data_IF_804404217032
#
_entry.id   IF_804404217032
#
_cell.length_a   1.000
_cell.length_b   1.000
_cell.length_c   1.000
_cell.angle_alpha   90.00
_cell.angle_beta   90.00
_cell.angle_gamma   90.00
#
_symmetry.space_group_name_H-M   'P 1'
#
loop_
_entity.id
_entity.type
_entity.pdbx_description
1 polymer ?
#
# COMPACT_ATOMS: atom_id res chain seq x y z
N UNK A 1 -61.97 -55.11 21.28
CA UNK A 1 -62.00 -54.00 21.09
C UNK A 1 -60.88 -53.80 20.83
N UNK A 2 -60.05 -54.10 19.82
CA UNK A 2 -58.70 -53.66 19.42
C UNK A 2 -58.30 -52.25 19.11
N UNK A 3 -58.06 -51.17 20.17
CA UNK A 3 -57.43 -49.99 19.58
C UNK A 3 -56.51 -49.81 18.58
N UNK A 4 -55.96 -50.26 17.30
CA UNK A 4 -54.65 -49.71 16.57
C UNK A 4 -54.10 -48.29 17.00
N UNK A 5 -53.57 -48.08 17.19
CA UNK A 5 -52.06 -46.59 17.20
C UNK A 5 -51.54 -46.81 16.04
N UNK A 6 -52.19 -45.79 15.21
CA UNK A 6 -51.50 -45.44 13.57
C UNK A 6 -50.18 -44.49 14.70
N UNK A 7 -48.80 -44.68 14.19
CA UNK A 7 -47.79 -43.99 14.21
C UNK A 7 -47.35 -43.08 12.93
N UNK A 8 -47.93 -41.20 13.13
CA UNK A 8 -47.30 -41.33 11.97
C UNK A 8 -45.59 -40.64 11.45
N UNK A 9 -45.05 -41.41 11.09
CA UNK A 9 -43.30 -40.73 10.36
C UNK A 9 -43.57 -39.63 9.82
N UNK A 10 -43.19 -38.52 10.85
CA UNK A 10 -43.10 -37.15 9.96
C UNK A 10 -41.38 -37.06 9.45
N UNK A 11 -41.11 -37.04 7.64
CA UNK A 11 -39.84 -36.71 7.75
C UNK A 11 -39.00 -35.66 7.38
N UNK A 12 -38.27 -35.33 8.19
CA UNK A 12 -37.14 -34.19 8.39
C UNK A 12 -36.33 -33.96 7.03
N UNK A 13 -36.92 -32.93 6.26
CA UNK A 13 -36.42 -32.27 5.66
C UNK A 13 -35.19 -31.60 5.97
N UNK A 14 -33.96 -32.46 5.55
CA UNK A 14 -32.75 -31.72 6.00
C UNK A 14 -32.43 -30.24 5.27
N UNK A 15 -32.41 -29.21 5.25
CA UNK A 15 -31.99 -27.92 4.99
C UNK A 15 -30.28 -28.23 5.14
N UNK A 16 -30.26 -28.39 3.98
CA UNK A 16 -28.55 -28.01 3.74
C UNK A 16 -28.50 -26.29 3.23
N UNK A 17 -28.45 -25.41 4.22
CA UNK A 17 -27.70 -23.99 4.02
C UNK A 17 -26.17 -24.11 3.35
N UNK A 18 -26.66 -23.98 2.21
CA UNK A 18 -25.41 -23.81 1.27
C UNK A 18 -24.81 -21.88 1.94
N UNK A 19 -23.69 -22.20 2.27
CA UNK A 19 -22.74 -20.99 2.68
C UNK A 19 -22.88 -20.24 1.70
N UNK A 20 -23.19 -19.74 1.13
CA UNK A 20 -22.96 -18.38 0.30
C UNK A 20 -21.84 -17.76 0.63
N UNK A 21 -20.50 -18.41 0.32
CA UNK A 21 -19.24 -17.60 0.44
C UNK A 21 -19.50 -16.36 -0.27
N UNK A 22 -18.91 -14.85 0.62
CA UNK A 22 -19.16 -13.51 0.13
C UNK A 22 -17.80 -13.62 -0.73
N UNK A 23 -18.35 -13.88 -1.89
CA UNK A 23 -17.50 -13.58 -3.61
C UNK A 23 -17.58 -11.83 -3.42
N UNK A 24 -16.45 -11.51 -2.76
CA UNK A 24 -16.23 -10.27 -3.17
C UNK A 24 -15.95 -10.08 -4.38
N UNK A 25 -16.79 -9.20 -5.09
CA UNK A 25 -16.60 -8.46 -6.20
C UNK A 25 -15.00 -7.90 -6.27
N UNK A 26 -14.48 -8.55 -7.52
CA UNK A 26 -13.40 -8.31 -7.89
C UNK A 26 -13.25 -6.80 -8.23
N UNK A 27 -13.10 -5.93 -7.49
CA UNK A 27 -13.19 -4.21 -7.97
C UNK A 27 -12.33 -4.17 -9.03
N UNK A 28 -11.25 -4.98 -9.70
CA UNK A 28 -10.34 -4.50 -10.84
C UNK A 28 -9.43 -3.57 -10.26
N UNK A 29 -9.25 -3.39 -8.38
CA UNK A 29 -8.35 -2.58 -8.22
C UNK A 29 -6.85 -2.95 -8.07
N UNK A 30 -6.02 -2.63 -8.65
CA UNK A 30 -4.58 -2.92 -8.64
C UNK A 30 -3.33 -2.04 -7.66
N UNK A 31 -3.95 -1.04 -7.69
CA UNK A 31 -2.93 0.15 -7.04
C UNK A 31 -3.77 1.13 -5.85
N UNK A 32 -3.34 1.55 -4.86
CA UNK A 32 -4.12 2.45 -3.63
C UNK A 32 -2.51 3.08 -2.84
N UNK A 33 -2.73 3.95 -1.86
CA UNK A 33 -2.18 4.59 -0.95
C UNK A 33 -2.69 4.20 0.53
N UNK A 34 -1.95 2.97 1.28
CA UNK A 34 -2.50 2.50 2.43
C UNK A 34 -3.48 3.94 3.15
N UNK A 35 -4.67 3.67 3.60
CA UNK A 35 -5.56 4.86 4.27
C UNK A 35 -4.62 5.19 5.80
N UNK A 36 -4.39 3.71 5.98
CA UNK A 36 -3.52 3.96 7.24
C UNK A 36 -2.16 3.61 7.51
N UNK A 37 -0.73 3.99 8.23
CA UNK A 37 0.73 3.37 8.47
C UNK A 37 0.21 2.25 9.46
N UNK A 38 1.30 1.39 8.60
CA UNK A 38 1.55 0.10 10.20
C UNK A 38 1.63 0.42 12.03
N UNK A 39 1.32 2.02 11.94
CA UNK A 39 1.43 2.23 13.40
C UNK A 39 2.68 2.68 14.36
N UNK A 40 3.63 2.67 13.43
CA UNK A 40 5.24 2.42 14.62
C UNK A 40 6.01 2.64 13.65
N UNK A 41 5.36 4.30 12.78
CA UNK A 41 6.58 5.16 11.87
C UNK A 41 7.24 4.39 10.93
N UNK A 42 8.26 4.50 10.40
CA UNK A 42 8.78 3.93 9.23
C UNK A 42 9.21 1.82 9.74
N UNK A 43 9.08 1.84 11.08
CA UNK A 43 9.11 0.28 11.04
C UNK A 43 7.78 -0.99 10.84
N UNK A 44 7.80 -1.07 9.31
CA UNK A 44 7.01 -1.59 9.13
C UNK A 44 7.08 -3.59 9.52
N UNK A 45 8.21 -3.59 9.94
CA UNK A 45 8.52 -5.38 9.82
C UNK A 45 8.98 -5.67 8.73
N UNK A 46 9.65 -4.75 8.06
CA UNK A 46 10.24 -4.83 6.88
C UNK A 46 9.68 -5.43 5.46
N UNK A 47 10.16 -5.68 4.23
CA UNK A 47 9.52 -5.84 3.25
C UNK A 47 7.94 -6.51 3.69
N UNK A 48 8.17 -7.77 4.46
CA UNK A 48 7.27 -8.35 5.22
C UNK A 48 5.85 -8.23 5.22
N UNK A 49 6.55 -7.25 6.35
CA UNK A 49 5.54 -6.57 7.10
C UNK A 49 4.44 -5.51 6.79
N UNK A 50 5.21 -4.84 5.39
CA UNK A 50 4.78 -3.80 4.45
C UNK A 50 3.75 -4.53 4.00
N UNK A 51 4.16 -5.61 2.95
CA UNK A 51 3.60 -6.37 2.26
C UNK A 51 2.13 -6.98 2.77
N UNK A 52 2.51 -7.78 4.02
CA UNK A 52 1.24 -7.63 4.77
C UNK A 52 0.20 -6.90 4.98
N UNK A 53 0.83 -5.71 5.02
CA UNK A 53 -0.50 -4.60 5.81
C UNK A 53 -1.24 -4.38 4.41
N UNK A 54 -0.43 -3.83 3.10
CA UNK A 54 -1.13 -3.74 1.54
C UNK A 54 -1.98 -4.90 1.58
N UNK A 55 -1.65 -6.38 1.93
CA UNK A 55 -2.98 -7.60 1.46
C UNK A 55 -3.82 -7.09 2.65
N UNK A 56 -3.45 -7.10 3.84
CA UNK A 56 -4.60 -6.72 5.11
C UNK A 56 -5.66 -5.53 4.27
N UNK A 57 -5.20 -4.80 4.33
CA UNK A 57 -6.18 -3.46 3.17
C UNK A 57 -6.76 -3.47 2.64
N UNK A 58 -6.09 -4.40 1.10
CA UNK A 58 -6.71 -5.11 0.02
C UNK A 58 -7.97 -5.90 0.49
N UNK A 59 -7.59 -6.85 1.64
CA UNK A 59 -9.33 -7.88 1.81
C UNK A 59 -9.30 -7.32 2.14
N UNK A 60 -9.56 -6.11 3.26
CA UNK A 60 -10.86 -5.12 3.89
C UNK A 60 -11.47 -4.97 2.86
N UNK A 61 -10.89 -4.18 1.70
CA UNK A 61 -11.48 -3.22 0.20
C UNK A 61 -12.08 -4.67 -0.39
N UNK A 62 -11.81 -5.69 -0.27
CA UNK A 62 -12.89 -6.59 -1.33
C UNK A 62 -11.45 -7.03 -2.27
N UNK A 63 -10.60 -6.73 -2.45
CA UNK A 63 -9.60 -7.13 -3.31
C UNK A 63 -8.30 -8.17 -3.03
N UNK A 64 -8.86 -8.40 -1.83
CA UNK A 64 -7.75 -9.71 -1.26
C UNK A 64 -7.46 -10.93 -1.73
N UNK A 65 -8.32 -11.77 -3.11
CA UNK A 65 -7.70 -12.29 -4.26
C UNK A 65 -6.43 -12.61 -4.70
N UNK A 66 -5.44 -10.81 -5.12
CA UNK A 66 -4.94 -10.84 -5.57
C UNK A 66 -3.29 -10.58 -4.87
N UNK A 67 -2.49 -10.93 -4.92
CA UNK A 67 -1.18 -10.72 -4.37
C UNK A 67 -0.80 -9.29 -4.27
N UNK A 68 -0.94 -8.72 -2.67
CA UNK A 68 0.20 -7.41 -2.87
C UNK A 68 1.02 -7.03 -2.30
N UNK A 69 2.13 -5.73 -2.82
CA UNK A 69 3.21 -5.71 -2.74
C UNK A 69 3.06 -4.06 -2.37
N UNK A 70 4.17 -4.08 -0.86
CA UNK A 70 4.56 -2.91 -1.13
C UNK A 70 5.54 -2.64 -1.97
N UNK A 71 5.41 -0.84 -2.67
CA UNK A 71 6.20 0.01 -3.16
C UNK A 71 7.53 0.47 -2.35
N UNK A 72 8.70 -0.71 -1.93
CA UNK A 72 9.31 0.00 -0.92
C UNK A 72 10.66 -0.47 -1.85
N UNK A 73 11.88 0.39 -2.04
CA UNK A 73 13.19 -0.08 -2.03
C UNK A 73 13.90 -0.65 -0.42
N UNK A 74 15.03 -1.31 -0.71
CA UNK A 74 15.65 -1.32 0.56
C UNK A 74 17.35 -0.70 0.20
N UNK A 75 18.18 -0.61 1.34
CA UNK A 75 19.24 -0.08 1.50
C UNK A 75 20.54 -1.93 1.00
N UNK A 76 21.73 -1.51 0.87
CA UNK A 76 22.27 -2.77 0.79
C UNK A 76 23.15 -2.63 2.66
N UNK A 77 22.76 -2.09 3.61
CA UNK A 77 22.87 -1.91 4.41
C UNK A 77 22.74 -2.89 4.85
N UNK A 78 23.93 -3.44 5.99
CA UNK A 78 23.81 -4.64 6.79
C UNK A 78 24.03 -6.14 5.95
N UNK A 79 24.44 -6.02 4.69
CA UNK A 79 24.93 -7.02 4.15
C UNK A 79 24.26 -7.40 3.21
N UNK A 80 22.86 -7.60 2.96
CA UNK A 80 22.06 -8.33 2.00
C UNK A 80 22.01 -7.01 1.15
N UNK A 81 21.61 -8.06 -0.08
CA UNK A 81 21.46 -6.77 -1.14
C UNK A 81 20.33 -5.83 -1.23
N UNK A 82 20.56 -5.04 -2.33
CA UNK A 82 19.43 -4.01 -2.39
C UNK A 82 18.26 -4.57 -3.22
N UNK A 83 17.11 -4.19 -2.81
CA UNK A 83 15.95 -4.58 -3.54
C UNK A 83 15.26 -3.21 -4.17
N UNK A 84 14.76 -3.34 -5.47
CA UNK A 84 14.46 -1.95 -5.90
C UNK A 84 12.81 -2.14 -6.31
N UNK A 85 12.19 -1.14 -5.82
CA UNK A 85 11.03 -0.99 -5.32
C UNK A 85 9.98 -1.39 -6.66
N UNK A 86 10.75 -1.06 -8.12
CA UNK A 86 9.71 -1.41 -9.17
C UNK A 86 9.84 -3.15 -9.74
N UNK A 87 10.67 -3.57 -8.98
CA UNK A 87 11.25 -5.15 -9.44
C UNK A 87 10.16 -5.49 -8.31
N UNK A 88 9.16 -5.04 -7.75
CA UNK A 88 8.77 -6.00 -6.63
C UNK A 88 6.88 -5.90 -6.91
N UNK A 89 6.82 -5.62 -7.67
CA UNK A 89 5.84 -4.69 -8.13
C UNK A 89 4.51 -5.29 -9.18
N UNK A 90 5.24 -6.35 -10.14
CA UNK A 90 4.65 -6.40 -11.45
C UNK A 90 5.07 -5.80 -12.57
N UNK A 91 3.82 -5.81 -12.96
CA UNK A 91 4.08 -5.48 -14.85
C UNK A 91 3.47 -4.25 -15.19
N UNK A 92 1.76 -4.35 -14.35
CA UNK A 92 0.88 -3.52 -14.58
C UNK A 92 0.33 -4.70 -15.92
N UNK A 93 -0.97 -3.82 -16.36
CA UNK A 93 -1.25 -1.90 -16.01
C UNK A 93 -2.24 -1.97 -14.48
N UNK A 94 -1.87 -0.96 -14.18
CA UNK A 94 -2.56 -0.96 -12.70
C UNK A 94 -3.77 0.27 -12.81
N UNK A 95 -4.51 -0.21 -11.72
CA UNK A 95 -5.97 0.49 -11.90
C UNK A 95 -6.19 1.19 -10.27
N UNK A 96 -7.02 2.33 -9.80
CA UNK A 96 -7.05 2.12 -8.34
C UNK A 96 -8.32 2.17 -8.05
N UNK A 97 -8.91 2.32 -6.92
CA UNK A 97 -10.20 1.84 -6.61
C UNK A 97 -11.48 2.04 -7.16
N UNK A 98 -11.10 3.22 -7.45
CA UNK A 98 -12.02 3.68 -8.81
C UNK A 98 -12.14 3.14 -10.44
N UNK A 99 -11.35 2.65 -10.52
CA UNK A 99 -11.09 1.53 -11.73
C UNK A 99 -10.43 2.99 -13.04
N UNK A 100 -9.67 4.10 -12.42
CA UNK A 100 -9.00 4.31 -13.28
C UNK A 100 -7.93 4.09 -13.68
N UNK A 101 -7.32 3.86 -14.53
CA UNK A 101 -5.76 3.31 -14.97
C UNK A 101 -4.66 4.78 -14.60
N UNK A 102 -3.43 4.28 -13.66
CA UNK A 102 -2.93 4.86 -12.90
C UNK A 102 -1.57 5.12 -13.83
N UNK A 103 -1.33 3.65 -14.17
CA UNK A 103 0.01 3.52 -15.35
C UNK A 103 -0.13 2.23 -15.81
N UNK A 104 0.21 2.06 -17.14
CA UNK A 104 0.25 1.28 -17.89
C UNK A 104 1.17 -0.57 -18.09
N UNK A 105 2.20 0.71 -17.28
CA UNK A 105 3.88 -0.38 -16.78
C UNK A 105 4.97 0.21 -15.99
N UNK A 106 5.72 -0.13 -15.84
CA UNK A 106 7.36 0.21 -14.82
C UNK A 106 6.77 1.63 -15.72
N UNK A 107 7.72 1.90 -17.28
CA UNK A 107 7.98 2.40 -17.25
C UNK A 107 6.73 4.03 -17.88
N UNK A 108 5.69 3.56 -17.73
CA UNK A 108 4.71 5.34 -17.90
C UNK A 108 4.59 4.99 -15.95
N UNK A 109 4.63 4.09 -15.53
CA UNK A 109 4.43 4.40 -13.79
C UNK A 109 5.65 5.56 -13.65
N UNK A 110 6.70 5.90 -13.89
CA UNK A 110 7.94 6.49 -13.62
C UNK A 110 8.35 7.64 -14.36
N UNK A 111 7.39 7.89 -15.56
CA UNK A 111 7.24 9.12 -16.36
C UNK A 111 6.94 10.35 -15.54
N UNK A 112 7.00 11.25 -15.91
CA UNK A 112 6.92 12.37 -15.50
C UNK A 112 5.36 12.84 -16.00
N UNK A 113 4.79 11.96 -16.67
CA UNK A 113 3.55 12.16 -17.47
C UNK A 113 2.61 11.08 -16.95
N UNK A 114 2.69 10.15 -16.12
CA UNK A 114 2.04 9.14 -14.93
C UNK A 114 0.67 9.80 -14.83
N UNK A 115 -0.44 9.13 -14.25
CA UNK A 115 -1.29 9.39 -14.29
C UNK A 115 -1.27 9.30 -12.66
N UNK A 116 -0.75 9.37 -12.05
CA UNK A 116 -0.23 9.62 -11.02
C UNK A 116 -0.46 10.91 -10.22
N UNK A 117 -1.16 11.26 -9.22
CA UNK A 117 -1.60 12.72 -8.74
C UNK A 117 -2.62 12.64 -7.56
N UNK A 118 -2.89 13.69 -6.69
CA UNK A 118 -4.07 13.78 -6.04
C UNK A 118 -5.34 13.38 -5.90
N UNK A 119 -5.74 13.19 -7.06
CA UNK A 119 -6.79 13.09 -7.74
C UNK A 119 -7.29 11.56 -8.13
N UNK A 120 -6.05 10.78 -8.51
CA UNK A 120 -5.81 9.50 -9.03
C UNK A 120 -5.26 8.47 -7.80
N UNK A 121 -4.26 9.10 -7.20
CA UNK A 121 -3.73 8.54 -5.77
C UNK A 121 -4.83 7.90 -4.58
N UNK A 122 -5.72 7.26 -4.82
CA UNK A 122 -6.48 6.98 -3.63
C UNK A 122 -5.81 5.93 -2.94
N UNK A 123 -7.13 5.83 -1.88
CA UNK A 123 -6.77 4.57 -0.84
C UNK A 123 -7.42 3.58 -1.49
N UNK A 124 -7.28 2.08 -0.26
CA UNK A 124 -8.15 1.06 -0.73
C UNK A 124 -9.74 1.24 -0.74
N UNK A 125 -10.28 2.53 0.02
CA UNK A 125 -11.62 2.71 0.10
C UNK A 125 -11.68 3.22 -1.06
N UNK A 126 -11.42 3.99 -1.78
CA UNK A 126 -11.31 5.09 -3.03
C UNK A 126 -11.32 6.22 -2.42
N UNK A 127 -11.37 6.51 -1.08
CA UNK A 127 -10.85 8.13 -0.99
C UNK A 127 -9.66 8.90 -1.61
N UNK A 128 -10.00 9.90 -1.69
CA UNK A 128 -8.81 10.89 -1.96
C UNK A 128 -7.98 11.39 -0.76
N UNK A 129 -6.47 10.41 -0.77
CA UNK A 129 -5.74 11.23 0.60
C UNK A 129 -5.36 12.78 0.57
N UNK A 130 -5.40 12.88 1.69
CA UNK A 130 -4.73 14.43 2.43
C UNK A 130 -3.60 14.80 1.69
N UNK A 131 -3.55 15.77 0.54
CA UNK A 131 -2.52 16.38 0.30
C UNK A 131 -2.01 17.63 1.16
N UNK A 132 -0.82 18.30 0.42
CA UNK A 132 -0.24 19.23 0.95
C UNK A 132 -1.47 20.33 1.33
N UNK A 133 -1.52 21.11 1.60
CA UNK A 133 -2.81 22.28 2.20
C UNK A 133 -3.61 21.39 2.58
N UNK A 134 -3.70 20.44 2.55
CA UNK A 134 -5.24 19.91 3.53
C UNK A 134 -4.31 19.33 4.83
N UNK A 135 -5.76 19.35 6.16
CA UNK A 135 -5.34 19.15 7.43
C UNK A 135 -5.87 17.59 7.74
N UNK A 136 -4.95 16.96 8.12
CA UNK A 136 -3.69 16.74 8.29
C UNK A 136 -2.99 16.58 6.99
N UNK A 137 -1.93 17.09 6.71
CA UNK A 137 -1.12 16.76 5.70
C UNK A 137 -0.45 15.13 5.93
N UNK A 138 -0.73 14.83 4.62
CA UNK A 138 -0.22 13.53 4.15
C UNK A 138 0.26 12.85 3.03
N UNK A 139 0.72 13.93 2.34
CA UNK A 139 1.30 13.99 0.70
C UNK A 139 2.81 13.02 1.07
N UNK A 140 3.31 12.84 1.79
CA UNK A 140 4.44 12.21 2.00
C UNK A 140 4.46 10.59 1.60
N UNK A 141 4.76 9.94 0.93
CA UNK A 141 4.77 8.27 1.15
C UNK A 141 5.76 7.50 1.15
N UNK A 142 6.27 6.78 2.11
CA UNK A 142 7.12 6.25 2.24
C UNK A 142 7.65 4.86 0.87
N UNK A 143 8.86 5.86 0.52
CA UNK A 143 9.12 4.43 -0.52
C UNK A 143 10.98 4.25 -0.76
N UNK A 144 11.71 4.88 -0.23
CA UNK A 144 13.08 4.42 -0.17
C UNK A 144 13.36 4.24 -1.61
N UNK A 145 13.26 4.87 -2.58
CA UNK A 145 13.35 4.82 -4.22
C UNK A 145 13.85 5.87 -4.79
N UNK A 146 14.64 5.92 -5.78
CA UNK A 146 15.17 6.73 -6.55
C UNK A 146 14.00 7.06 -7.62
N UNK A 147 14.04 8.04 -8.16
CA UNK A 147 12.83 8.89 -9.11
C UNK A 147 12.44 7.17 -10.04
N UNK A 148 13.11 6.32 -10.54
CA UNK A 148 13.21 5.27 -11.48
C UNK A 148 12.70 4.21 -10.74
N UNK A 149 12.36 4.14 -9.80
CA UNK A 149 12.34 2.73 -8.58
C UNK A 149 13.07 2.32 -8.04
N UNK A 150 14.66 2.59 -8.52
CA UNK A 150 15.19 1.49 -8.38
C UNK A 150 15.90 1.87 -6.52
N UNK A 151 16.55 1.20 -5.86
CA UNK A 151 17.16 1.67 -4.84
C UNK A 151 18.24 2.19 -4.95
N UNK A 152 18.52 3.17 -3.65
CA UNK A 152 20.06 4.12 -3.88
C UNK A 152 20.86 3.14 -3.93
N UNK A 153 22.30 3.92 -4.79
CA UNK A 153 23.41 3.21 -4.61
C UNK A 153 23.91 3.09 -3.58
N UNK A 154 25.00 2.48 -3.14
CA UNK A 154 25.94 2.67 -1.92
C UNK A 154 25.66 2.31 -0.69
N UNK A 155 25.85 2.72 0.63
CA UNK A 155 25.94 2.69 2.03
C UNK A 155 24.98 3.30 2.59
N UNK A 156 24.28 4.73 2.28
CA UNK A 156 23.55 5.39 3.24
C UNK A 156 22.30 4.76 2.92
N UNK A 157 21.35 4.95 4.43
CA UNK A 157 20.31 4.23 4.25
C UNK A 157 19.17 5.16 4.16
N UNK A 158 18.69 4.98 3.42
CA UNK A 158 17.60 5.99 2.97
C UNK A 158 15.78 5.18 3.16
N UNK A 159 16.23 4.02 4.22
CA UNK A 159 14.58 3.06 4.32
C UNK A 159 14.32 2.96 5.58
N UNK A 160 15.28 3.80 6.63
CA UNK A 160 14.70 3.69 8.13
C UNK A 160 15.47 2.03 8.53
N UNK A 161 16.79 1.52 8.05
CA UNK A 161 16.71 0.37 8.48
C UNK A 161 16.09 -1.26 8.04
N UNK A 162 16.32 -0.79 6.75
CA UNK A 162 15.10 -1.48 5.70
C UNK A 162 13.76 -1.82 6.30
N UNK A 163 12.78 -0.78 6.40
CA UNK A 163 11.79 -0.27 7.18
C UNK A 163 11.34 -1.29 8.51
N UNK A 164 12.56 -1.17 9.56
CA UNK A 164 12.46 -1.48 11.13
C UNK A 164 12.74 -1.19 11.68
N UNK A 165 13.19 0.30 11.39
CA UNK A 165 12.77 1.39 12.41
C UNK A 165 11.92 2.48 12.48
N UNK A 166 12.03 2.77 13.88
CA UNK A 166 11.15 3.97 14.30
C UNK A 166 11.92 5.14 14.94
N UNK A 167 12.67 4.74 14.87
CA UNK A 167 13.72 5.91 15.94
C UNK A 167 13.51 7.27 15.15
N UNK A 168 13.94 8.53 16.06
CA UNK A 168 13.94 9.46 15.67
C UNK A 168 15.05 10.42 14.87
N UNK A 169 16.20 9.39 15.00
CA UNK A 169 17.43 9.21 13.41
C UNK A 169 17.15 8.61 12.51
N UNK A 170 17.82 8.61 11.68
CA UNK A 170 17.80 7.84 10.26
C UNK A 170 16.70 8.71 9.36
N UNK A 171 16.77 8.04 8.43
CA UNK A 171 15.65 8.07 7.16
C UNK A 171 15.01 7.59 6.41
N UNK A 172 13.75 8.13 5.83
CA UNK A 172 13.57 7.23 4.44
C UNK A 172 13.15 8.14 3.26
N UNK A 173 13.41 7.89 2.12
CA UNK A 173 12.94 8.53 1.11
C UNK A 173 11.76 8.70 0.72
N UNK A 174 11.18 9.87 0.71
CA UNK A 174 10.00 10.14 0.75
C UNK A 174 9.21 10.33 -1.25
N UNK A 175 8.05 10.59 -1.23
CA UNK A 175 7.30 10.95 -2.63
C UNK A 175 5.88 11.70 -2.20
N UNK A 176 5.86 12.51 -3.03
CA UNK A 176 4.77 13.38 -3.05
C UNK A 176 3.56 12.64 -3.71
N UNK A 177 2.63 11.95 -3.23
CA UNK A 177 1.63 11.43 -4.01
C UNK A 177 0.96 12.02 -4.98
N UNK A 178 0.74 13.88 -4.08
CA UNK A 178 -0.25 14.91 -4.80
C UNK A 178 0.23 15.76 -5.99
N UNK A 179 2.19 14.88 -6.01
CA UNK A 179 2.72 15.91 -7.13
C UNK A 179 2.91 17.15 -6.47
N UNK A 180 2.94 17.79 -5.25
CA UNK A 180 2.98 19.31 -4.69
C UNK A 180 4.37 19.30 -3.56
N UNK A 181 4.82 19.97 -3.35
CA UNK A 181 5.97 20.32 -2.40
C UNK A 181 6.92 21.29 -2.60
N UNK A 182 7.66 20.88 -1.32
CA UNK A 182 9.32 21.17 -1.27
C UNK A 182 10.27 20.16 -1.50
N UNK A 183 11.39 20.58 -1.29
CA UNK A 183 12.43 19.41 -0.94
C UNK A 183 13.20 19.17 -2.21
N UNK A 184 13.72 18.28 -2.72
CA UNK A 184 14.95 18.39 -3.95
C UNK A 184 13.79 17.86 -5.69
N UNK A 185 12.88 17.24 -5.09
CA UNK A 185 12.28 16.63 -6.28
C UNK A 185 10.78 17.33 -6.12
N UNK A 186 10.67 18.39 -6.21
CA UNK A 186 8.94 18.68 -5.39
C UNK A 186 7.66 17.85 -5.81
N UNK A 187 7.83 17.76 -7.38
CA UNK A 187 7.00 16.94 -7.95
C UNK A 187 7.16 15.36 -8.50
N UNK A 188 8.11 14.70 -7.56
CA UNK A 188 8.19 13.07 -7.90
C UNK A 188 7.30 12.79 -6.73
N UNK A 189 6.11 11.48 -7.24
CA UNK A 189 5.89 10.89 -6.57
C UNK A 189 6.42 9.90 -5.56
N UNK A 190 7.41 9.36 -5.71
CA UNK A 190 7.81 8.63 -5.15
C UNK A 190 9.53 8.82 -4.72
N UNK A 191 10.22 10.18 -4.86
CA UNK A 191 11.70 10.26 -4.38
C UNK A 191 11.55 11.42 -4.71
N UNK A 192 10.72 12.24 -3.36
CA UNK A 192 10.88 14.13 -3.50
C UNK A 192 11.80 14.46 -2.58
N UNK A 193 12.12 13.84 -1.11
CA UNK A 193 12.73 14.04 -0.35
C UNK A 193 13.29 12.88 0.69
N UNK A 194 14.27 13.55 1.94
CA UNK A 194 14.00 12.43 2.82
C UNK A 194 13.61 12.47 3.87
N UNK A 195 13.07 12.08 5.01
CA UNK A 195 12.21 12.13 5.94
C UNK A 195 13.27 13.05 7.13
N UNK A 196 13.15 13.42 8.31
CA UNK A 196 13.09 14.26 8.96
C UNK A 196 13.94 12.49 10.36
N UNK A 197 13.18 11.61 10.39
CA UNK A 197 13.98 10.71 10.70
C UNK A 197 13.10 9.60 10.78
N UNK A 198 12.98 8.22 11.62
CA UNK A 198 11.77 7.29 11.06
C UNK A 198 10.73 7.04 12.16
N UNK A 199 10.42 8.38 13.01
CA UNK A 199 9.51 7.98 13.78
C UNK A 199 8.46 8.60 13.56
N UNK A 200 7.17 8.25 14.37
CA UNK A 200 5.90 8.24 13.42
C UNK A 200 5.99 10.30 13.87
N UNK A 201 6.03 10.99 14.56
CA UNK A 201 6.09 11.88 14.94
C UNK A 201 7.11 12.82 13.64
N UNK A 202 8.30 12.49 13.50
CA UNK A 202 9.23 12.72 12.30
C UNK A 202 8.63 13.09 10.95
N UNK A 203 7.79 11.49 11.03
CA UNK A 203 7.13 11.58 9.40
C UNK A 203 6.17 12.42 9.73
N UNK A 204 5.20 12.72 10.22
CA UNK A 204 4.06 13.53 10.21
C UNK A 204 4.96 14.95 10.28
N UNK A 205 5.52 15.46 10.63
CA UNK A 205 6.69 16.99 10.75
C UNK A 205 6.97 17.37 9.57
N UNK A 206 6.88 15.97 8.67
CA UNK A 206 7.48 16.35 6.70
C UNK A 206 6.40 16.55 5.74
N UNK A 207 4.49 16.05 6.68
CA UNK A 207 4.04 16.52 5.90
C UNK A 207 3.40 14.56 5.33
N UNK A 208 3.59 13.75 6.25
CA UNK A 208 3.60 12.09 5.87
C UNK A 208 2.79 11.36 7.32
N UNK A 209 2.58 10.13 7.31
CA UNK A 209 1.94 9.64 7.92
C UNK A 209 2.03 8.13 8.08
N UNK A 210 3.21 7.75 7.65
CA UNK A 210 3.43 6.29 7.59
C UNK A 210 2.86 5.53 6.64
N UNK A 211 2.02 6.43 5.03
CA UNK A 211 1.98 6.04 4.68
C UNK A 211 2.78 5.26 3.34
N UNK A 212 2.32 4.13 2.74
CA UNK A 212 3.08 3.30 1.29
C UNK A 212 1.91 3.02 0.39
N UNK A 213 3.09 2.64 -0.95
CA UNK A 213 1.87 2.51 -1.84
C UNK A 213 1.75 1.21 -1.67
N UNK A 214 0.47 0.21 -2.58
CA UNK A 214 0.58 -0.90 -2.87
C UNK A 214 -0.04 -1.20 -4.27
N UNK A 215 0.51 -2.20 -4.13
CA UNK A 215 0.38 -2.59 -5.71
C UNK A 215 0.07 -4.32 -5.96
N UNK A 216 -0.98 -4.56 -6.98
CA UNK A 216 -1.29 -6.16 -6.82
C UNK A 216 -0.38 -6.42 -8.16
N UNK A 217 0.14 -8.06 -7.93
CA UNK A 217 0.78 -8.53 -8.76
C UNK A 217 -0.09 -9.29 -10.48
#
# INVERSE_FOLDING_TARGET
>A
MKKLLAILLVPALGACASRMGSGGTDTGMSFFISSVGAGDGANLGGLTGADRHCQTLAAAAGAGSRTWRAYLSTSAVGGGGAVNARDRIGRGPWYNARGTMVARDINDLHAETSALGKQNSLNEKGEVVNGRGDTPNRHDILTGSQPNGAAFPGTEDKTCGNWTSNAETGSAQVGHHDRQGGGERPTSWNSAHASRGCGQQNLRATGGDALIYCFAL
#
